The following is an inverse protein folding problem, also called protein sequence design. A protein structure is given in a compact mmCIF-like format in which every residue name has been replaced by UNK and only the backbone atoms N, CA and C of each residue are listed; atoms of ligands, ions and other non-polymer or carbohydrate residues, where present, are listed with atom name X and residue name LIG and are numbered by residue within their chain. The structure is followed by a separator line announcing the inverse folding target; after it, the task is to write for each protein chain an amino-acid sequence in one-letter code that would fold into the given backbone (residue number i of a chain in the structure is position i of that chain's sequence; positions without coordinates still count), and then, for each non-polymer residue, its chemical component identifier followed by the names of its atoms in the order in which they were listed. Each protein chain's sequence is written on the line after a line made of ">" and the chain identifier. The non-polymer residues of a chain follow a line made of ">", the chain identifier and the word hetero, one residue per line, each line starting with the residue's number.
data_IF_039518934541
#
_entry.id   IF_039518934541
#
_cell.length_a   1.000
_cell.length_b   1.000
_cell.length_c   1.000
_cell.angle_alpha   90.00
_cell.angle_beta   90.00
_cell.angle_gamma   90.00
#
_symmetry.space_group_name_H-M   'P 1'
#
loop_
_entity.id
_entity.type
_entity.pdbx_description
1 polymer ?
#
# COMPACT_ATOMS: atom_id res chain seq x y z
N UNK A 1 -13.97 10.12 -6.14
CA UNK A 1 -13.52 9.94 -5.02
C UNK A 1 -11.85 9.96 -4.96
N UNK A 2 -11.09 10.36 -4.20
CA UNK A 2 -9.62 10.06 -3.81
C UNK A 2 -8.64 10.71 -4.47
N UNK A 3 -9.13 11.84 -5.66
CA UNK A 3 -8.39 12.96 -6.16
C UNK A 3 -7.75 13.56 -5.26
N UNK A 4 -8.89 14.33 -4.43
CA UNK A 4 -8.31 15.30 -3.49
C UNK A 4 -6.79 14.88 -2.66
N UNK A 5 -7.40 13.49 -2.20
CA UNK A 5 -6.38 12.92 -1.22
C UNK A 5 -5.13 12.85 -1.67
N UNK A 6 -5.49 12.16 -3.53
CA UNK A 6 -3.97 12.17 -4.01
C UNK A 6 -3.03 13.46 -4.27
N UNK A 7 -3.77 14.20 -4.69
CA UNK A 7 -3.36 15.14 -4.89
C UNK A 7 -2.36 15.89 -3.62
N UNK A 8 -3.06 16.11 -2.16
CA UNK A 8 -2.68 16.10 -1.23
C UNK A 8 -1.53 14.86 -1.08
N UNK A 9 -1.47 14.02 -0.65
CA UNK A 9 -0.26 13.24 -0.52
C UNK A 9 0.65 13.38 -1.55
N UNK A 10 0.88 13.90 -3.09
CA UNK A 10 2.10 13.96 -3.48
C UNK A 10 2.68 15.54 -3.03
N UNK A 11 1.94 16.44 -2.79
CA UNK A 11 1.99 17.28 -2.29
C UNK A 11 2.75 17.44 -0.90
N UNK A 12 2.54 16.43 -0.18
CA UNK A 12 3.51 16.18 1.55
C UNK A 12 4.94 15.33 0.29
N UNK A 13 4.68 14.53 -0.27
CA UNK A 13 5.83 13.67 -1.06
C UNK A 13 6.58 14.53 -1.54
N UNK A 14 6.60 15.87 -2.60
CA UNK A 14 7.19 17.02 -2.86
C UNK A 14 7.98 17.55 -1.77
N UNK A 15 7.19 18.05 -1.11
CA UNK A 15 7.68 18.68 0.46
C UNK A 15 8.65 17.82 1.48
N UNK A 16 8.40 16.58 1.67
CA UNK A 16 9.47 15.56 2.30
C UNK A 16 10.54 15.49 1.41
N UNK A 17 10.42 15.36 0.18
CA UNK A 17 12.01 15.18 -0.40
C UNK A 17 12.25 16.31 -0.75
N UNK A 18 11.78 17.56 -0.52
CA UNK A 18 12.92 18.89 -0.89
C UNK A 18 12.93 19.57 1.17
N UNK A 19 12.70 19.11 1.22
CA UNK A 19 13.05 19.19 2.87
C UNK A 19 14.36 18.43 3.59
N UNK A 20 14.84 17.26 2.96
CA UNK A 20 15.38 16.16 3.30
C UNK A 20 16.57 16.59 2.51
N UNK A 21 17.65 16.34 2.91
CA UNK A 21 19.48 16.88 2.54
C UNK A 21 19.39 15.51 1.58
N UNK A 22 19.12 15.75 0.45
CA UNK A 22 19.63 14.77 -0.55
C UNK A 22 18.21 13.70 -0.89
N UNK A 23 16.96 14.21 -0.05
CA UNK A 23 15.72 13.16 -0.24
C UNK A 23 15.08 13.41 -1.93
N UNK A 24 15.24 13.73 -2.58
CA UNK A 24 15.55 13.08 -4.28
C UNK A 24 15.87 11.57 -4.61
N UNK A 25 16.84 11.48 -3.70
CA UNK A 25 18.05 10.24 -3.69
C UNK A 25 18.09 9.25 -2.82
N UNK A 26 16.91 9.87 -1.94
CA UNK A 26 16.63 8.74 -0.81
C UNK A 26 15.35 7.41 -1.14
N UNK A 27 15.50 6.38 -0.29
CA UNK A 27 14.49 5.60 -1.08
C UNK A 27 12.72 6.27 -0.33
N UNK A 28 11.66 6.12 -1.35
CA UNK A 28 10.79 6.15 -1.03
C UNK A 28 9.80 5.29 -0.80
N UNK A 29 9.09 4.47 0.91
CA UNK A 29 7.86 4.09 0.57
C UNK A 29 6.84 4.40 0.89
N UNK A 30 6.17 4.04 -0.12
CA UNK A 30 4.61 4.36 0.30
C UNK A 30 3.66 3.46 1.13
N UNK A 31 3.11 3.45 2.33
CA UNK A 31 2.09 2.61 2.93
C UNK A 31 0.70 3.01 3.15
N UNK A 32 -0.34 2.40 3.01
CA UNK A 32 -1.26 2.79 2.80
C UNK A 32 -2.26 1.36 3.20
N UNK A 33 -3.38 1.97 4.27
CA UNK A 33 -4.49 1.12 4.85
C UNK A 33 -5.62 1.35 4.37
N UNK A 34 -6.56 0.39 3.67
CA UNK A 34 -7.68 0.25 3.79
C UNK A 34 -8.24 1.05 2.42
N UNK A 35 -8.39 2.32 2.68
CA UNK A 35 -8.63 3.64 1.84
C UNK A 35 -7.57 3.70 1.34
N UNK A 36 -6.18 4.41 2.51
CA UNK A 36 -5.01 4.35 1.41
C UNK A 36 -4.82 3.52 1.18
N UNK A 37 -4.73 2.47 1.15
CA UNK A 37 -4.76 1.72 -0.43
C UNK A 37 -4.56 2.24 -1.59
N UNK A 38 -6.07 2.33 -1.94
CA UNK A 38 -6.50 3.21 -3.02
C UNK A 38 -5.63 4.25 -3.47
N UNK A 39 -5.37 5.40 -2.47
CA UNK A 39 -4.78 6.43 -2.26
C UNK A 39 -3.71 6.35 -2.99
N UNK A 40 -2.62 5.44 -2.27
CA UNK A 40 -1.59 5.26 -2.46
C UNK A 40 -0.91 4.73 -3.76
N UNK A 41 -1.64 3.96 -4.44
CA UNK A 41 -1.98 3.22 -5.54
C UNK A 41 -1.68 4.51 -6.20
N UNK A 42 -2.74 5.38 -6.55
CA UNK A 42 -2.80 6.47 -7.36
C UNK A 42 -1.62 6.95 -7.16
N UNK A 43 -1.04 7.45 -6.14
CA UNK A 43 0.50 8.61 -5.63
C UNK A 43 1.42 7.92 -6.49
N UNK A 44 1.67 6.26 -6.07
CA UNK A 44 2.38 5.97 -6.84
C UNK A 44 2.50 5.70 -8.86
N UNK A 45 1.08 5.81 -9.09
CA UNK A 45 0.86 5.80 -10.35
C UNK A 45 1.56 7.39 -11.00
N UNK A 46 1.24 7.96 -10.50
CA UNK A 46 1.45 9.46 -10.58
C UNK A 46 3.48 10.05 -10.33
N UNK A 47 3.63 9.62 -9.88
CA UNK A 47 5.12 8.99 -9.38
C UNK A 47 5.68 8.60 -10.51
N UNK A 48 5.29 7.46 -10.61
CA UNK A 48 6.11 6.61 -11.46
C UNK A 48 6.18 7.44 -12.96
N UNK A 49 4.61 8.10 -13.69
CA UNK A 49 4.84 8.51 -14.74
C UNK A 49 5.36 9.88 -14.54
N UNK A 50 5.32 10.19 -13.93
CA UNK A 50 6.93 11.59 -13.65
C UNK A 50 8.22 11.01 -13.77
N UNK A 51 8.19 9.66 -13.76
CA UNK A 51 9.95 9.23 -13.65
C UNK A 51 10.41 9.69 -12.44
N UNK A 52 9.88 9.45 -11.19
CA UNK A 52 10.30 9.47 -9.78
C UNK A 52 9.48 8.43 -9.14
N UNK A 53 9.39 7.51 -9.46
CA UNK A 53 9.11 6.42 -8.60
C UNK A 53 8.84 6.22 -7.23
N UNK A 54 8.10 5.71 -6.45
CA UNK A 54 8.45 4.93 -5.25
C UNK A 54 9.70 4.14 -5.21
N UNK A 55 10.23 3.84 -4.22
CA UNK A 55 11.20 2.55 -4.25
C UNK A 55 10.48 1.12 -3.60
N UNK A 56 9.50 1.52 -2.49
CA UNK A 56 8.56 0.24 -2.65
C UNK A 56 7.30 0.71 -2.01
N UNK A 57 5.89 0.07 -2.24
CA UNK A 57 4.60 -0.11 -1.82
C UNK A 57 4.17 -0.91 -0.78
N UNK A 58 3.49 -0.68 -0.11
CA UNK A 58 3.44 -1.86 1.22
C UNK A 58 1.48 -1.39 0.97
N UNK A 59 0.86 -2.32 1.07
CA UNK A 59 -0.75 -2.26 1.21
C UNK A 59 -1.29 -3.01 2.36
N UNK A 60 -1.48 -2.75 3.16
CA UNK A 60 -2.70 -3.54 4.26
C UNK A 60 -3.71 -3.13 4.16
N UNK A 61 -4.96 -4.27 4.22
CA UNK A 61 -6.12 -4.04 4.27
C UNK A 61 -6.59 -3.52 2.80
N UNK A 62 -6.08 -3.85 1.81
CA UNK A 62 -6.22 -3.04 0.31
C UNK A 62 -7.95 -3.44 0.71
N UNK A 63 -8.40 -1.86 -0.13
CA UNK A 63 -9.39 -1.42 -0.32
C UNK A 63 -10.00 -1.38 -1.62
N UNK A 64 -10.03 -3.23 -2.20
CA UNK A 64 -9.93 -3.42 -3.52
C UNK A 64 -11.69 -4.17 -3.64
N UNK A 65 -12.77 -4.26 -2.91
CA UNK A 65 -13.93 -4.87 -3.39
C UNK A 65 -14.39 -3.17 -2.99
N UNK A 66 -14.23 -1.90 -2.78
CA UNK A 66 -14.30 -1.07 -3.08
C UNK A 66 -14.04 0.45 -3.86
N UNK A 67 -12.46 0.09 -4.28
CA UNK A 67 -12.49 0.95 -5.17
C UNK A 67 -11.34 0.19 -6.05
N UNK A 68 -11.12 1.58 -6.98
CA UNK A 68 -10.39 1.06 -8.37
C UNK A 68 -9.39 0.86 -7.99
N UNK A 69 -8.20 -0.26 -6.87
CA UNK A 69 -7.49 0.03 -6.98
C UNK A 69 -5.99 -0.12 -7.81
N UNK A 70 -5.24 1.31 -8.31
CA UNK A 70 -4.00 0.90 -9.52
C UNK A 70 -3.34 -0.74 -9.57
N UNK A 71 -2.81 -1.16 -10.79
CA UNK A 71 -1.64 -1.75 -10.60
C UNK A 71 -0.77 -1.71 -10.04
N UNK A 72 -0.27 -2.58 -9.34
CA UNK A 72 1.65 -2.13 -8.58
C UNK A 72 2.73 -3.03 -9.15
N UNK A 73 4.11 -2.46 -8.99
CA UNK A 73 5.33 -3.18 -9.06
C UNK A 73 5.00 -4.62 -8.50
N UNK A 74 5.78 -5.66 -8.89
CA UNK A 74 5.89 -6.52 -8.56
C UNK A 74 6.06 -6.85 -7.03
N UNK A 75 7.02 -5.95 -6.53
CA UNK A 75 7.63 -6.56 -5.17
C UNK A 75 7.05 -5.23 -4.10
N UNK A 76 5.76 -5.01 -4.13
CA UNK A 76 5.01 -4.60 -3.51
C UNK A 76 4.12 -5.79 -2.59
N UNK A 77 4.58 -5.31 -1.19
CA UNK A 77 4.42 -6.17 -0.28
C UNK A 77 2.49 -5.98 0.29
N UNK A 78 1.80 -6.84 -0.03
CA UNK A 78 0.45 -6.89 0.39
C UNK A 78 0.16 -7.72 1.39
N UNK A 79 -0.51 -7.26 2.46
CA UNK A 79 -1.29 -7.93 3.61
C UNK A 79 -2.74 -8.03 3.90
N UNK A 80 -3.25 -8.82 4.32
CA UNK A 80 -4.56 -9.13 4.40
C UNK A 80 -4.62 -10.06 5.43
N UNK A 81 -5.95 -9.79 6.38
CA UNK A 81 -6.25 -10.55 7.45
C UNK A 81 -7.35 -11.40 6.86
N UNK A 82 -6.98 -12.81 7.15
CA UNK A 82 -7.53 -13.97 7.06
C UNK A 82 -9.22 -13.83 6.68
N UNK A 83 -9.78 -13.51 7.54
CA UNK A 83 -11.11 -13.02 8.27
C UNK A 83 -11.74 -11.76 8.53
N UNK A 84 -11.13 -10.76 7.25
CA UNK A 84 -11.17 -9.35 7.20
C UNK A 84 -12.64 -9.58 6.76
N UNK A 85 -13.68 -8.74 7.35
CA UNK A 85 -15.00 -8.75 7.51
C UNK A 85 -15.67 -6.88 6.57
N UNK A 86 -14.35 -6.84 6.19
CA UNK A 86 -14.84 -5.62 5.24
C UNK A 86 -14.48 -5.68 4.21
N UNK A 87 -13.09 -5.84 3.57
CA UNK A 87 -12.69 -6.20 2.65
C UNK A 87 -12.38 -7.78 2.40
N UNK A 88 -13.46 -8.72 1.96
CA UNK A 88 -13.15 -10.13 1.46
C UNK A 88 -11.85 -10.18 1.19
N UNK A 89 -10.94 -11.38 1.75
CA UNK A 89 -9.89 -11.84 1.09
C UNK A 89 -10.01 -12.10 -0.52
N UNK A 90 -11.11 -12.53 -0.85
CA UNK A 90 -10.87 -13.05 -2.35
C UNK A 90 -11.02 -11.83 -3.29
N UNK A 91 -11.46 -10.23 -2.54
CA UNK A 91 -11.55 -9.55 -3.59
C UNK A 91 -10.36 -9.11 -4.24
N UNK A 92 -9.37 -9.15 -2.65
CA UNK A 92 -7.59 -8.68 -2.84
C UNK A 92 -7.10 -9.59 -3.61
N UNK A 93 -7.29 -11.00 -3.85
CA UNK A 93 -6.97 -12.05 -4.17
C UNK A 93 -7.32 -11.89 -5.93
N UNK A 94 -8.11 -11.42 -5.93
CA UNK A 94 -9.08 -11.58 -7.60
C UNK A 94 -8.19 -10.01 -7.95
N UNK A 95 -8.05 -8.96 -7.30
CA UNK A 95 -7.07 -8.05 -7.70
C UNK A 95 -5.97 -8.47 -8.23
N UNK A 96 -5.40 -9.10 -7.16
CA UNK A 96 -3.92 -9.84 -7.16
C UNK A 96 -3.89 -10.35 -8.47
N UNK A 97 -4.23 -11.28 -8.49
CA UNK A 97 -4.19 -12.72 -9.48
C UNK A 97 -3.92 -12.02 -10.83
N UNK A 98 -4.68 -11.16 -11.64
CA UNK A 98 -3.66 -10.30 -12.98
C UNK A 98 -2.42 -10.23 -12.86
N UNK A 99 -1.99 -9.78 -12.01
CA UNK A 99 -0.52 -9.46 -12.05
C UNK A 99 0.10 -10.36 -11.36
N UNK A 100 -0.58 -11.66 -11.15
CA UNK A 100 0.78 -12.37 -10.34
C UNK A 100 1.37 -12.55 -9.25
N UNK A 101 0.62 -11.32 -7.99
CA UNK A 101 1.06 -10.73 -7.23
C UNK A 101 0.67 -11.51 -6.00
N UNK A 102 1.68 -11.54 -4.78
CA UNK A 102 1.88 -12.21 -3.73
C UNK A 102 1.04 -11.61 -2.77
N UNK A 103 0.35 -12.67 -1.62
CA UNK A 103 -0.55 -11.86 -0.86
C UNK A 103 -0.07 -12.44 -0.12
N UNK A 104 0.31 -12.01 1.48
CA UNK A 104 0.40 -12.54 2.85
C UNK A 104 -0.85 -12.36 3.32
N UNK A 105 -1.27 -13.48 3.80
CA UNK A 105 -2.65 -13.59 4.84
C UNK A 105 -1.97 -13.83 6.22
N UNK A 106 -2.29 -13.17 6.73
CA UNK A 106 -2.34 -13.27 8.54
C UNK A 106 -3.60 -14.03 8.77
N UNK A 107 -3.37 -15.51 9.28
CA UNK A 107 -4.64 -16.45 9.84
C UNK A 107 -5.42 -15.67 10.95
N UNK A 108 -6.52 -15.55 11.14
CA UNK A 108 -7.60 -15.54 11.95
C UNK A 108 -7.34 -13.79 12.06
N UNK A 109 -6.91 -12.87 11.06
CA UNK A 109 -6.67 -11.27 11.24
C UNK A 109 -8.45 -11.19 11.07
N UNK A 110 -8.85 -10.37 11.39
CA UNK A 110 -9.58 -8.94 10.92
C UNK A 110 -8.87 -8.00 10.17
N UNK A 111 -10.04 -7.10 9.72
CA UNK A 111 -9.75 -5.41 8.89
C UNK A 111 -8.57 -4.67 9.85
N UNK A 112 -9.09 -4.93 10.99
CA UNK A 112 -8.04 -3.93 11.75
C UNK A 112 -6.93 -4.36 12.84
N UNK A 113 -6.59 -5.94 12.33
CA UNK A 113 -5.66 -6.62 13.34
C UNK A 113 -5.70 -6.58 14.58
N UNK A 114 -6.83 -6.61 14.98
CA UNK A 114 -7.25 -6.56 16.37
C UNK A 114 -6.07 -8.19 17.31
N UNK A 115 -5.81 -7.49 18.28
CA UNK A 115 -4.95 -8.72 18.73
C UNK A 115 -3.55 -9.71 18.09
N UNK A 116 -3.14 -9.14 16.70
CA UNK A 116 -2.71 -9.38 15.79
C UNK A 116 -1.23 -8.32 15.46
N UNK A 117 -1.61 -6.88 15.92
CA UNK A 117 -0.68 -5.79 15.76
C UNK A 117 0.95 -6.25 15.80
N UNK A 118 1.30 -6.87 16.53
CA UNK A 118 2.32 -7.13 17.00
C UNK A 118 3.40 -7.94 15.95
N UNK A 119 2.18 -9.46 15.61
CA UNK A 119 3.14 -9.82 14.41
C UNK A 119 2.65 -9.20 12.69
N UNK A 120 1.98 -8.54 12.97
CA UNK A 120 1.79 -7.02 11.19
C UNK A 120 3.34 -6.45 11.99
N UNK A 121 3.80 -5.99 12.79
CA UNK A 121 4.50 -5.05 12.76
C UNK A 121 6.23 -5.81 12.64
N UNK A 122 6.05 -7.19 13.11
CA UNK A 122 7.50 -7.58 12.96
C UNK A 122 7.79 -8.01 11.35
N UNK A 123 6.31 -8.61 10.85
CA UNK A 123 6.41 -8.74 9.53
C UNK A 123 6.96 -7.42 8.43
N UNK A 124 6.08 -6.58 9.02
CA UNK A 124 6.66 -5.41 8.18
C UNK A 124 8.18 -4.85 8.27
N UNK A 125 9.10 -4.94 9.71
CA UNK A 125 10.07 -4.58 10.36
C UNK A 125 11.04 -5.91 9.41
N UNK A 126 10.70 -6.63 8.85
CA UNK A 126 11.43 -7.93 8.48
C UNK A 126 11.45 -7.51 6.62
N UNK A 127 10.43 -7.11 6.77
CA UNK A 127 10.39 -7.40 5.07
C UNK A 127 10.74 -5.58 4.39
N UNK A 128 10.97 -5.08 5.38
CA UNK A 128 11.40 -3.41 4.58
C UNK A 128 12.73 -2.71 5.49
N UNK A 129 13.21 -4.38 5.66
CA UNK A 129 14.91 -4.05 6.21
C UNK A 129 15.43 -3.75 4.56
#
# INVERSE_FOLDING_TARGET
>A
EGRGETEDLLAVVAAARASEPGGDALPLVLAGFSFGSFVQSRVARRLADAGTPASRLVFVGAATSRFAVEPVPADTLVIHGEVDDTVPLSSVLDWARPQELPVVVIPGADHFFHRKLTGLKLLLVRELR
#
